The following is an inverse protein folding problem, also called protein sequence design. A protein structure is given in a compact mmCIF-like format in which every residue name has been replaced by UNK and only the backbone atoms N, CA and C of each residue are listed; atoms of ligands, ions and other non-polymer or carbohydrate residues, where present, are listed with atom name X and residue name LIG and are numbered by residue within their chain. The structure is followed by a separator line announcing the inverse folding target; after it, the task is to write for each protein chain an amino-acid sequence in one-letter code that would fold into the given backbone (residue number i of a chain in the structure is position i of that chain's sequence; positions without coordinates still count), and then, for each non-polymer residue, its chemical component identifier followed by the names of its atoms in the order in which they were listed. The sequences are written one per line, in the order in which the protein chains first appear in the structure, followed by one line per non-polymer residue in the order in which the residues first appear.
data_IF_355623221228
#
_entry.id   IF_355623221228
#
_cell.length_a   1.000
_cell.length_b   1.000
_cell.length_c   1.000
_cell.angle_alpha   90.00
_cell.angle_beta   90.00
_cell.angle_gamma   90.00
#
_symmetry.space_group_name_H-M   'P 1'
#
loop_
_entity.id
_entity.type
_entity.pdbx_description
1 polymer ?
#
# COMPACT_ATOMS: atom_id res chain seq x y z
N UNK A 1 22.32 5.90 -4.47
CA UNK A 1 21.78 5.53 -5.41
C UNK A 1 20.34 5.39 -4.65
N UNK A 2 19.34 5.39 -5.11
CA UNK A 2 18.12 4.90 -4.35
C UNK A 2 17.97 3.68 -4.68
N UNK A 3 17.19 3.26 -3.65
CA UNK A 3 16.56 1.91 -3.61
C UNK A 3 15.40 1.57 -4.25
N UNK A 4 15.41 1.29 -5.35
CA UNK A 4 13.73 0.94 -6.17
C UNK A 4 13.49 -0.45 -5.47
N UNK A 5 11.80 -0.03 -5.19
CA UNK A 5 11.44 -1.18 -4.81
C UNK A 5 10.39 -1.81 -5.92
N UNK A 6 10.15 -3.45 -5.72
CA UNK A 6 9.30 -3.75 -6.97
C UNK A 6 7.90 -4.31 -5.71
N UNK A 7 7.27 -4.24 -6.64
CA UNK A 7 5.67 -5.43 -6.32
C UNK A 7 6.19 -6.70 -5.87
N UNK A 8 5.94 -6.87 -4.62
CA UNK A 8 5.85 -8.51 -4.57
C UNK A 8 5.27 -9.75 -5.84
N UNK A 9 4.20 -9.11 -6.02
CA UNK A 9 3.18 -9.48 -6.74
C UNK A 9 3.01 -9.91 -8.24
N UNK A 10 3.65 -8.58 -8.96
CA UNK A 10 3.56 -8.20 -10.30
C UNK A 10 5.24 -7.82 -10.62
N UNK A 11 6.06 -7.99 -9.94
CA UNK A 11 7.26 -7.35 -10.18
C UNK A 11 7.84 -5.77 -10.80
N UNK A 12 6.48 -5.21 -11.02
CA UNK A 12 6.82 -3.88 -11.67
C UNK A 12 7.04 -2.84 -10.04
N UNK A 13 7.85 -2.09 -10.90
CA UNK A 13 8.62 -0.59 -9.74
C UNK A 13 7.35 0.19 -9.00
N UNK A 14 7.65 -0.13 -7.77
CA UNK A 14 6.90 0.50 -6.94
C UNK A 14 6.87 2.24 -7.32
N UNK A 15 5.64 3.15 -7.18
CA UNK A 15 5.76 4.25 -7.21
C UNK A 15 6.99 5.07 -6.00
N UNK A 16 7.23 6.00 -6.34
CA UNK A 16 7.26 6.90 -5.12
C UNK A 16 6.22 6.85 -3.83
N UNK A 17 5.23 6.35 -3.57
CA UNK A 17 4.26 6.51 -2.55
C UNK A 17 4.57 5.00 -2.23
N UNK A 18 4.93 4.19 -2.44
CA UNK A 18 5.30 2.63 -2.11
C UNK A 18 4.12 1.56 -2.98
N UNK A 19 3.29 2.18 -3.65
CA UNK A 19 2.29 1.73 -4.80
C UNK A 19 2.63 0.98 -6.26
N UNK A 20 1.45 0.27 -6.16
CA UNK A 20 1.85 -0.38 -7.29
C UNK A 20 1.36 0.19 -8.91
N UNK A 21 2.29 0.55 -9.53
CA UNK A 21 1.40 1.16 -10.74
C UNK A 21 0.54 0.60 -11.67
N UNK A 22 -0.07 -0.30 -11.70
CA UNK A 22 -1.27 -1.12 -12.05
C UNK A 22 -2.12 -0.74 -10.99
N UNK A 23 -3.13 -0.29 -11.11
CA UNK A 23 -4.56 -0.08 -9.73
C UNK A 23 -4.77 -1.36 -9.69
N UNK A 24 -4.86 -2.42 -10.63
CA UNK A 24 -6.02 -3.34 -9.97
C UNK A 24 -4.67 -4.17 -9.52
N UNK A 25 -4.04 -4.13 -9.20
CA UNK A 25 -2.98 -5.45 -8.62
C UNK A 25 -3.34 -5.32 -7.29
N UNK A 26 -3.42 -6.47 -6.88
CA UNK A 26 -3.69 -7.28 -5.43
C UNK A 26 -2.71 -6.55 -4.41
N UNK A 27 -1.71 -6.11 -4.60
CA UNK A 27 -0.80 -5.41 -3.98
C UNK A 27 -1.34 -3.78 -3.25
N UNK A 28 -2.06 -3.09 -4.24
CA UNK A 28 -2.93 -2.21 -3.84
C UNK A 28 -4.05 -2.16 -2.78
N UNK A 29 -4.53 -3.64 -3.10
CA UNK A 29 -5.95 -4.01 -2.34
C UNK A 29 -5.21 -4.19 -0.93
N UNK A 30 -4.57 -4.64 -0.82
CA UNK A 30 -4.09 -5.05 0.62
C UNK A 30 -3.38 -3.49 1.31
N UNK A 31 -2.66 -2.92 0.68
CA UNK A 31 -2.22 -1.16 1.09
C UNK A 31 -3.60 -0.87 1.60
N UNK A 32 -4.79 -0.83 0.73
CA UNK A 32 -5.80 -0.10 1.42
C UNK A 32 -6.64 -0.97 2.40
N UNK A 33 -6.85 -1.80 2.06
CA UNK A 33 -7.45 -2.91 3.43
C UNK A 33 -6.56 -2.40 4.93
N UNK A 34 -5.51 -2.04 4.99
CA UNK A 34 -4.84 -2.05 5.80
C UNK A 34 -4.97 -0.38 6.57
N UNK A 35 -4.88 0.02 5.65
CA UNK A 35 -5.26 2.06 5.69
C UNK A 35 -6.48 2.04 6.43
N UNK A 36 -7.24 1.33 5.97
CA UNK A 36 -8.65 1.08 6.37
C UNK A 36 -8.97 0.77 7.98
N UNK A 37 -8.27 -0.28 8.18
CA UNK A 37 -7.99 -0.36 9.52
C UNK A 37 -7.45 0.05 10.68
N UNK A 38 -5.86 0.93 10.44
CA UNK A 38 -5.85 1.81 10.76
C UNK A 38 -6.27 2.89 11.11
N UNK A 39 -7.18 3.29 10.27
CA UNK A 39 -7.88 4.52 10.31
C UNK A 39 -9.30 4.25 11.20
N UNK A 40 -10.03 2.85 11.19
CA UNK A 40 -11.02 2.58 11.96
C UNK A 40 -10.24 2.32 13.91
N UNK A 41 -9.05 1.81 13.49
CA UNK A 41 -8.32 1.68 15.30
C UNK A 41 -8.12 3.40 15.44
N UNK A 42 -7.13 4.42 14.71
CA UNK A 42 -7.81 5.36 14.83
C UNK A 42 -8.77 6.18 16.01
N UNK A 43 -9.73 6.08 14.95
CA UNK A 43 -11.07 6.54 15.43
C UNK A 43 -11.25 5.98 16.96
N UNK A 44 -11.33 4.84 17.54
CA UNK A 44 -11.88 3.74 18.49
C UNK A 44 -10.71 4.74 19.65
N UNK A 45 -9.70 4.91 19.33
CA UNK A 45 -8.60 5.50 20.25
C UNK A 45 -8.64 6.64 20.61
N UNK A 46 -9.33 7.44 20.06
CA UNK A 46 -9.75 8.85 19.90
C UNK A 46 -10.95 9.39 20.50
N UNK A 47 -12.18 8.23 20.64
CA UNK A 47 -13.26 8.05 21.39
C UNK A 47 -12.91 7.80 22.94
#
# INVERSE_FOLDING_TARGET
MEQVKYCEYCAEELTSEGRCPNEDCVYNVYIDAIAECDAEIEKENNE
#
